data_IF_868030038853
#
_entry.id   IF_868030038853
#
_cell.length_a   1.000
_cell.length_b   1.000
_cell.length_c   1.000
_cell.angle_alpha   90.00
_cell.angle_beta   90.00
_cell.angle_gamma   90.00
#
_symmetry.space_group_name_H-M   'P 1'
#
loop_
_entity.id
_entity.type
_entity.pdbx_description
1 polymer ?
#
# COMPACT_ATOMS: atom_id res chain seq x y z
N UNK A 1 -41.39 -18.04 -23.87
CA UNK A 1 -39.32 -18.00 -24.39
C UNK A 1 -38.89 -16.68 -24.04
N UNK A 2 -39.19 -16.15 -22.97
CA UNK A 2 -39.11 -13.96 -22.55
C UNK A 2 -38.65 -14.15 -21.32
N UNK A 3 -38.20 -15.40 -20.53
CA UNK A 3 -37.83 -15.18 -19.18
C UNK A 3 -36.41 -15.04 -18.80
N UNK A 4 -35.67 -15.58 -19.91
CA UNK A 4 -34.30 -15.92 -19.46
C UNK A 4 -33.19 -14.38 -19.95
N UNK A 5 -33.54 -13.65 -20.73
CA UNK A 5 -33.05 -12.04 -21.01
C UNK A 5 -33.02 -11.50 -19.98
N UNK A 6 -34.35 -11.00 -18.82
CA UNK A 6 -34.54 -10.48 -17.67
C UNK A 6 -33.12 -11.02 -16.53
N UNK A 7 -32.23 -12.11 -16.82
CA UNK A 7 -31.62 -12.81 -15.92
C UNK A 7 -30.03 -11.92 -15.88
N UNK A 8 -29.79 -11.61 -17.37
CA UNK A 8 -28.72 -11.82 -17.87
C UNK A 8 -28.36 -10.15 -17.92
N UNK A 9 -29.39 -9.47 -17.88
CA UNK A 9 -29.16 -7.51 -17.94
C UNK A 9 -29.29 -7.44 -15.85
N UNK A 10 -29.82 -8.25 -14.88
CA UNK A 10 -29.47 -8.23 -13.54
C UNK A 10 -28.30 -8.35 -13.62
N UNK A 11 -27.09 -9.75 -14.02
CA UNK A 11 -26.01 -10.09 -13.51
C UNK A 11 -24.85 -9.06 -14.71
N UNK A 12 -25.25 -8.47 -15.30
CA UNK A 12 -24.40 -7.14 -15.80
C UNK A 12 -23.71 -6.14 -14.96
N UNK A 13 -25.68 -5.51 -14.23
CA UNK A 13 -25.26 -4.37 -13.41
C UNK A 13 -24.64 -4.77 -12.37
N UNK A 14 -24.25 -5.75 -11.60
CA UNK A 14 -23.75 -6.30 -9.84
C UNK A 14 -22.14 -6.26 -10.10
N UNK A 15 -21.28 -6.62 -11.61
CA UNK A 15 -20.42 -7.18 -11.70
C UNK A 15 -19.17 -6.23 -11.67
N UNK A 16 -18.79 -4.99 -11.77
CA UNK A 16 -17.61 -4.31 -12.17
C UNK A 16 -17.15 -3.57 -11.43
N UNK A 17 -17.19 -3.82 -9.65
CA UNK A 17 -16.92 -3.57 -8.55
C UNK A 17 -15.68 -4.09 -8.10
N UNK A 18 -15.14 -5.61 -8.47
CA UNK A 18 -13.95 -6.21 -8.32
C UNK A 18 -13.20 -6.16 -9.09
N UNK A 19 -13.09 -5.82 -10.34
CA UNK A 19 -12.33 -6.10 -11.19
C UNK A 19 -11.54 -4.58 -11.60
N UNK A 20 -11.80 -3.09 -10.88
CA UNK A 20 -10.97 -2.75 -11.14
C UNK A 20 -10.34 -2.12 -10.34
N UNK A 21 -9.99 -2.54 -8.83
CA UNK A 21 -8.92 -2.40 -7.95
C UNK A 21 -7.16 -2.92 -9.12
N UNK A 22 -7.99 -4.27 -8.69
CA UNK A 22 -6.44 -4.80 -9.36
C UNK A 22 -5.70 -4.46 -11.22
N UNK A 23 -6.80 -3.88 -12.02
CA UNK A 23 -6.43 -2.85 -13.24
C UNK A 23 -5.76 -1.89 -13.34
N UNK A 24 -6.23 -1.41 -12.19
CA UNK A 24 -5.39 0.32 -12.10
C UNK A 24 -4.17 -0.21 -10.97
N UNK A 25 -3.79 -1.15 -10.57
CA UNK A 25 -2.81 -1.34 -9.51
C UNK A 25 -1.84 -1.76 -10.49
N UNK A 26 -2.07 -2.51 -11.78
CA UNK A 26 -0.84 -3.02 -12.74
C UNK A 26 -0.42 -1.54 -13.32
N UNK A 27 -0.87 -0.40 -13.51
CA UNK A 27 0.02 0.99 -14.18
C UNK A 27 0.66 1.70 -12.95
N UNK A 28 0.22 1.43 -11.73
CA UNK A 28 0.74 2.55 -10.91
C UNK A 28 2.18 1.84 -10.36
N UNK A 29 3.36 2.80 -10.23
CA UNK A 29 4.40 2.51 -9.31
C UNK A 29 4.45 1.64 -7.84
N UNK A 30 5.34 1.00 -7.59
CA UNK A 30 5.03 0.35 -6.26
C UNK A 30 4.95 1.54 -5.27
N UNK A 31 5.84 2.87 -5.41
CA UNK A 31 5.78 3.85 -4.53
C UNK A 31 4.22 4.89 -4.49
N UNK A 32 3.48 4.89 -5.85
CA UNK A 32 2.61 5.33 -5.83
C UNK A 32 0.96 4.26 -4.86
N UNK A 33 1.39 3.02 -5.46
CA UNK A 33 0.43 1.99 -3.98
C UNK A 33 0.76 1.65 -2.89
N UNK A 34 1.95 1.97 -2.65
CA UNK A 34 2.17 2.38 -1.61
C UNK A 34 1.51 4.08 -0.71
N UNK A 35 1.50 4.57 -1.08
CA UNK A 35 0.69 5.80 -1.04
C UNK A 35 -1.00 5.45 -0.58
N UNK A 36 -1.40 5.23 -1.99
CA UNK A 36 -2.89 4.44 -1.63
C UNK A 36 -3.14 3.61 -0.22
N UNK A 37 -1.93 3.15 0.13
CA UNK A 37 -2.44 1.69 1.33
C UNK A 37 -1.51 2.85 2.23
N UNK A 38 -0.93 3.49 2.22
CA UNK A 38 -1.02 4.65 3.71
C UNK A 38 -1.86 6.10 3.77
N UNK A 39 -2.51 5.76 2.65
CA UNK A 39 -4.18 6.71 2.75
C UNK A 39 -4.97 5.77 3.39
N UNK A 40 -5.10 4.69 2.63
CA UNK A 40 -6.10 3.75 3.84
C UNK A 40 -5.79 3.09 5.35
N UNK A 41 -4.54 3.59 5.64
CA UNK A 41 -4.05 3.16 6.91
C UNK A 41 -3.62 2.00 7.32
N UNK A 42 -3.03 1.44 5.63
CA UNK A 42 -2.25 -0.08 5.43
C UNK A 42 -0.88 -0.19 5.75
N UNK A 43 -0.38 0.47 6.49
CA UNK A 43 1.02 0.57 6.69
C UNK A 43 1.69 -0.14 6.56
N UNK A 44 1.63 -1.72 6.75
CA UNK A 44 2.79 -2.91 6.90
C UNK A 44 2.45 -3.06 5.19
N UNK A 45 1.02 -3.45 4.81
CA UNK A 45 1.48 -3.58 3.18
C UNK A 45 2.18 -2.44 2.86
N UNK A 46 1.73 -1.08 2.59
CA UNK A 46 2.21 0.03 2.16
C UNK A 46 4.05 -0.26 2.40
N UNK A 47 4.46 -0.34 3.68
CA UNK A 47 6.20 -1.04 3.56
C UNK A 47 5.98 -1.87 2.57
N UNK A 48 5.75 -3.22 2.76
CA UNK A 48 6.18 -3.62 1.65
C UNK A 48 6.18 -3.71 0.05
N UNK A 49 5.35 -2.16 -0.13
CA UNK A 49 4.90 -1.66 -1.97
C UNK A 49 6.01 -0.36 -1.79
N UNK A 50 6.81 0.09 -1.06
CA UNK A 50 7.55 1.35 -1.33
C UNK A 50 8.88 0.46 -1.90
N UNK A 51 9.22 1.22 -3.11
CA UNK A 51 10.75 1.12 -3.22
C UNK A 51 11.15 1.71 -2.55
N UNK A 52 11.56 3.14 -2.66
CA UNK A 52 11.86 4.36 -1.67
C UNK A 52 12.16 4.18 0.12
N UNK A 53 13.22 4.03 0.30
CA UNK A 53 13.77 3.48 1.73
C UNK A 53 13.31 4.16 2.63
N UNK A 54 13.25 5.46 2.28
CA UNK A 54 13.03 6.36 3.40
C UNK A 54 11.36 6.35 3.73
N UNK A 55 10.40 6.26 3.02
CA UNK A 55 8.90 5.96 2.53
C UNK A 55 8.46 4.38 2.93
N UNK A 56 9.42 3.62 3.23
CA UNK A 56 8.96 2.26 3.53
C UNK A 56 9.24 2.41 4.93
N UNK A 57 10.47 2.82 5.31
CA UNK A 57 10.76 3.18 6.73
C UNK A 57 9.93 3.61 7.71
N UNK A 58 8.99 4.85 7.57
CA UNK A 58 7.90 5.49 7.80
C UNK A 58 6.60 4.68 7.88
N UNK A 59 6.46 3.89 6.40
CA UNK A 59 5.22 2.80 6.71
C UNK A 59 5.65 1.85 7.74
N UNK A 60 6.38 1.13 8.03
CA UNK A 60 7.21 0.54 8.88
C UNK A 60 6.99 1.03 10.41
N UNK A 61 7.22 2.39 10.38
CA UNK A 61 7.46 3.07 11.88
C UNK A 61 5.39 3.68 12.29
N UNK A 62 4.96 3.79 10.87
CA UNK A 62 3.57 3.39 11.63
C UNK A 62 3.01 2.79 11.54
N UNK A 63 3.15 1.59 11.10
CA UNK A 63 2.30 0.35 11.62
C UNK A 63 2.77 -0.57 12.39
N UNK A 64 3.80 0.11 13.29
CA UNK A 64 4.35 0.08 14.69
C UNK A 64 5.41 -1.30 14.75
N UNK A 65 6.10 -1.54 13.81
CA UNK A 65 7.15 -2.22 13.25
C UNK A 65 8.16 -1.48 13.69
N UNK A 66 8.97 -1.09 14.72
CA UNK A 66 9.77 -0.35 15.21
C UNK A 66 11.15 -1.00 14.78
N UNK A 67 10.80 -2.08 14.80
CA UNK A 67 12.47 -2.97 14.36
C UNK A 67 12.74 -2.71 13.10
N UNK A 68 11.86 -3.37 12.13
CA UNK A 68 12.08 -3.06 10.42
C UNK A 68 12.30 -1.50 10.17
N UNK A 69 11.80 -0.77 11.07
CA UNK A 69 11.71 0.73 10.36
C UNK A 69 13.26 1.16 11.38
N UNK A 70 13.83 0.59 12.09
CA UNK A 70 14.87 1.41 12.30
C UNK A 70 16.23 0.66 11.62
N UNK A 71 16.02 -0.40 11.70
CA UNK A 71 16.94 -1.54 10.15
C UNK A 71 16.73 -0.50 8.75
N UNK A 72 15.89 -0.25 8.27
CA UNK A 72 15.18 0.27 7.11
C UNK A 72 16.43 2.03 6.90
N UNK A 73 16.08 2.56 8.15
CA UNK A 73 16.72 3.88 8.05
C UNK A 73 18.14 3.71 8.54
N UNK A 74 18.06 2.96 9.37
CA UNK A 74 19.95 2.96 9.41
C UNK A 74 20.87 2.10 7.68
N UNK A 75 20.02 2.02 6.95
CA UNK A 75 20.51 2.04 5.95
C UNK A 75 20.75 3.11 4.70
N UNK A 76 20.47 3.97 5.26
CA UNK A 76 19.95 5.83 4.53
C UNK A 76 21.18 6.41 5.36
N UNK A 77 22.15 7.16 3.91
CA UNK A 77 23.31 8.35 4.19
C UNK A 77 22.21 9.41 4.80
N UNK A 78 21.65 9.63 5.29
CA UNK A 78 21.09 10.93 5.76
C UNK A 78 20.77 11.29 7.09
N UNK A 79 20.72 12.94 7.57
CA UNK A 79 20.55 13.24 8.93
C UNK A 79 19.07 12.44 9.16
N UNK A 80 17.86 13.18 8.07
CA UNK A 80 16.58 12.36 8.92
C UNK A 80 16.46 10.89 9.10
N UNK A 81 16.77 10.21 8.03
CA UNK A 81 16.97 8.65 8.51
C UNK A 81 17.84 8.26 9.88
N UNK A 82 18.64 9.15 9.95
CA UNK A 82 19.49 9.01 11.86
C UNK A 82 18.28 8.87 12.78
N UNK A 83 17.85 10.75 12.58
CA UNK A 83 16.69 11.05 13.13
C UNK A 83 15.93 9.99 13.63
N UNK A 84 14.98 9.63 12.44
CA UNK A 84 13.61 8.46 12.35
C UNK A 84 13.85 7.05 12.77
N UNK A 85 15.56 6.17 12.90
CA UNK A 85 15.89 5.18 13.10
C UNK A 85 16.45 5.88 14.93
N UNK A 86 16.44 6.44 15.33
CA UNK A 86 16.64 6.98 16.78
C UNK A 86 15.17 6.96 17.62
N UNK A 87 14.18 7.24 16.87
CA UNK A 87 13.05 7.65 17.28
C UNK A 87 12.40 5.92 17.00
N UNK A 88 12.95 5.34 16.03
CA UNK A 88 12.12 3.49 16.11
C UNK A 88 12.86 2.82 17.47
N UNK A 89 14.03 3.31 18.17
CA UNK A 89 14.69 2.67 19.00
C UNK A 89 14.57 3.24 20.13
N UNK A 90 13.45 4.25 20.81
CA UNK A 90 12.74 4.25 22.12
C UNK A 90 11.45 3.15 22.15
#
# INVERSE_FOLDING_TARGET
MKFWVACIFCAWLYLPAVACAGWVDLWLTPDQQGDRLMAQQKYLDAAESFEDPMRKGVAFYRGGDFESAAAVFGRIRSAEAAYNRGNALL
#
